data_IF_190400084386
#
_entry.id   IF_190400084386
#
_cell.length_a   1.000
_cell.length_b   1.000
_cell.length_c   1.000
_cell.angle_alpha   90.00
_cell.angle_beta   90.00
_cell.angle_gamma   90.00
#
_symmetry.space_group_name_H-M   'P 1'
#
loop_
_entity.id
_entity.type
_entity.pdbx_description
1 polymer ?
#
# COMPACT_ATOMS: atom_id res chain seq x y z
N UNK A 1 -9.71 -25.66 -7.45
CA UNK A 1 -9.16 -24.60 -7.67
C UNK A 1 -8.27 -23.55 -6.50
N UNK A 2 -7.44 -23.02 -6.79
CA UNK A 2 -6.98 -22.11 -6.25
C UNK A 2 -7.73 -21.09 -5.19
N UNK A 3 -8.09 -20.46 -3.75
CA UNK A 3 -8.55 -19.59 -3.31
C UNK A 3 -8.01 -18.27 -3.67
N UNK A 4 -8.87 -17.60 -4.07
CA UNK A 4 -8.85 -15.83 -4.78
C UNK A 4 -9.37 -14.63 -3.58
N UNK A 5 -8.80 -14.18 -3.62
CA UNK A 5 -9.05 -12.40 -2.87
C UNK A 5 -10.15 -11.88 -3.22
N UNK A 6 -10.56 -12.28 -4.59
CA UNK A 6 -11.57 -11.13 -5.44
C UNK A 6 -11.87 -9.89 -4.99
N UNK A 7 -10.85 -8.98 -5.25
CA UNK A 7 -9.98 -7.81 -4.85
C UNK A 7 -9.44 -7.07 -6.36
N UNK A 8 -8.85 -8.26 -6.83
CA UNK A 8 -8.13 -7.61 -8.39
C UNK A 8 -7.50 -8.94 -8.82
N UNK A 9 -8.09 -9.10 -10.15
CA UNK A 9 -7.80 -9.90 -10.93
C UNK A 9 -6.25 -10.34 -11.22
N UNK A 10 -5.55 -11.18 -11.57
CA UNK A 10 -4.03 -11.55 -11.94
C UNK A 10 -3.74 -11.11 -13.01
N UNK A 11 -2.58 -9.43 -13.12
CA UNK A 11 -2.06 -9.20 -14.40
C UNK A 11 -0.84 -9.71 -14.34
N UNK A 12 -0.54 -10.20 -15.27
CA UNK A 12 0.93 -10.98 -15.80
C UNK A 12 2.11 -9.20 -16.50
N UNK A 13 3.22 -9.52 -16.47
CA UNK A 13 4.08 -8.67 -16.71
C UNK A 13 4.05 -7.87 -17.81
N UNK A 14 3.79 -8.96 -18.84
CA UNK A 14 3.28 -8.43 -20.13
C UNK A 14 2.28 -7.92 -20.90
N UNK A 15 1.35 -8.45 -19.82
CA UNK A 15 -0.06 -7.85 -20.14
C UNK A 15 -0.52 -6.43 -18.90
N UNK A 16 0.64 -5.95 -18.31
CA UNK A 16 0.60 -4.67 -17.61
C UNK A 16 0.65 -3.86 -18.93
N UNK A 17 -0.23 -1.75 -18.57
CA UNK A 17 -0.44 -1.26 -19.21
C UNK A 17 0.94 -0.39 -18.74
N UNK A 18 1.62 -0.04 -19.69
CA UNK A 18 2.85 0.93 -19.06
C UNK A 18 2.12 2.50 -19.20
N UNK A 19 3.05 3.16 -17.83
CA UNK A 19 2.49 4.46 -17.97
C UNK A 19 3.75 5.27 -17.40
N UNK A 20 2.89 6.90 -18.44
CA UNK A 20 4.08 7.49 -18.17
C UNK A 20 3.23 8.96 -17.21
N UNK A 21 4.18 9.50 -16.69
CA UNK A 21 4.31 10.79 -15.94
C UNK A 21 4.34 12.08 -17.13
N UNK A 22 3.67 13.06 -16.90
CA UNK A 22 4.25 14.65 -17.49
C UNK A 22 5.60 14.58 -18.05
N UNK A 23 6.13 15.01 -19.20
CA UNK A 23 7.78 14.67 -19.72
C UNK A 23 7.98 13.46 -19.41
N UNK A 24 7.32 12.45 -19.61
CA UNK A 24 7.53 11.11 -20.08
C UNK A 24 8.40 10.30 -18.59
N UNK A 25 7.91 10.67 -17.96
CA UNK A 25 8.62 10.12 -16.12
C UNK A 25 8.25 8.91 -16.30
N UNK A 26 8.97 7.81 -15.94
CA UNK A 26 8.63 6.52 -15.72
C UNK A 26 8.71 6.33 -14.35
N UNK A 27 8.62 7.07 -13.00
CA UNK A 27 8.69 6.94 -11.60
C UNK A 27 7.50 7.84 -11.06
N UNK A 28 6.84 8.40 -10.33
CA UNK A 28 6.35 9.30 -9.17
C UNK A 28 6.75 8.90 -8.00
N UNK A 29 7.20 9.51 -6.93
CA UNK A 29 7.67 9.81 -5.73
C UNK A 29 6.70 10.54 -5.20
N UNK A 30 5.96 10.09 -4.06
CA UNK A 30 5.39 11.00 -3.40
C UNK A 30 5.92 10.66 -1.64
N UNK A 31 6.24 11.51 -1.12
CA UNK A 31 6.58 11.34 0.75
C UNK A 31 5.41 11.85 0.91
N UNK A 32 4.25 11.62 2.43
CA UNK A 32 3.69 11.60 3.16
C UNK A 32 3.84 11.47 4.56
N UNK A 33 3.42 12.76 5.33
CA UNK A 33 3.64 12.59 6.43
C UNK A 33 2.47 11.83 7.17
N UNK A 34 2.32 10.57 7.56
CA UNK A 34 1.08 10.41 8.35
C UNK A 34 0.90 11.25 9.74
N UNK A 35 0.07 11.77 10.16
CA UNK A 35 -0.18 12.33 11.83
C UNK A 35 -1.45 11.77 11.77
N UNK A 36 -1.32 11.02 12.98
CA UNK A 36 -1.96 10.10 13.70
C UNK A 36 -2.24 10.54 15.44
N UNK A 37 -3.20 11.06 15.60
CA UNK A 37 -3.08 11.56 16.71
C UNK A 37 -4.05 10.48 18.19
N UNK A 38 -4.05 10.11 19.40
CA UNK A 38 -3.76 9.01 20.11
C UNK A 38 -4.79 9.50 21.23
N UNK A 39 -5.75 9.61 21.80
CA UNK A 39 -6.33 9.60 23.22
C UNK A 39 -5.36 9.18 24.28
N UNK A 40 -4.85 9.58 25.24
CA UNK A 40 -4.08 9.40 26.52
C UNK A 40 -4.89 8.77 26.82
N UNK A 41 -4.30 6.76 27.18
CA UNK A 41 -4.65 5.73 28.08
C UNK A 41 -6.06 4.85 27.07
N UNK A 42 -6.34 5.30 26.08
CA UNK A 42 -7.09 4.75 25.19
C UNK A 42 -6.88 4.63 23.43
N UNK A 43 -6.44 3.60 23.38
CA UNK A 43 -6.16 3.52 21.67
C UNK A 43 -4.90 2.44 21.66
N UNK A 44 -4.80 1.37 20.88
CA UNK A 44 -3.21 0.84 20.02
C UNK A 44 -3.11 1.92 19.04
N UNK A 45 -1.88 2.50 19.87
CA UNK A 45 -0.56 3.06 18.67
C UNK A 45 -0.52 2.07 17.30
N UNK A 46 0.17 2.69 16.41
CA UNK A 46 0.61 2.15 15.40
C UNK A 46 0.73 0.58 15.73
N UNK A 47 0.12 -0.36 15.35
CA UNK A 47 0.50 -1.68 15.47
C UNK A 47 1.57 -2.24 14.64
N UNK A 48 2.84 -1.26 14.63
CA UNK A 48 3.96 -1.29 13.24
C UNK A 48 4.71 -2.91 13.56
N UNK A 49 4.68 -3.71 14.41
CA UNK A 49 5.22 -5.12 14.81
C UNK A 49 4.43 -6.06 15.06
N UNK A 50 4.32 -7.25 14.79
CA UNK A 50 3.42 -8.14 15.36
C UNK A 50 4.23 -8.54 16.47
N UNK A 51 3.09 -8.62 17.87
CA UNK A 51 3.33 -9.26 19.21
C UNK A 51 4.42 -10.48 18.88
N UNK A 52 5.33 -10.79 19.10
CA UNK A 52 6.50 -11.53 19.23
C UNK A 52 5.83 -11.92 20.69
N UNK A 53 4.71 -13.34 21.18
CA UNK A 53 4.97 -13.89 22.01
C UNK A 53 5.93 -15.02 22.53
#
# INVERSE_FOLDING_TARGET
MLKQHNRYPYSSLPSRAQYEWPDGKKLAVYVAMNIEAFSYGEGKGAAIAPRTS
#
